data_IF_081769993001
#
_entry.id   IF_081769993001
#
_cell.length_a   1.000
_cell.length_b   1.000
_cell.length_c   1.000
_cell.angle_alpha   90.00
_cell.angle_beta   90.00
_cell.angle_gamma   90.00
#
_symmetry.space_group_name_H-M   'P 1'
#
loop_
_entity.id
_entity.type
_entity.pdbx_description
1 polymer ?
#
# COMPACT_ATOMS: atom_id res chain seq x y z
N UNK A 1 -19.20 -4.45 8.97
CA UNK A 1 -18.08 -3.98 8.56
C UNK A 1 -18.45 -4.01 6.92
N UNK A 2 -19.62 -4.51 6.53
CA UNK A 2 -20.38 -4.46 5.21
C UNK A 2 -20.73 -3.52 4.57
N UNK A 3 -19.82 -2.16 4.81
CA UNK A 3 -20.55 -1.12 3.61
C UNK A 3 -19.55 -1.71 2.99
N UNK A 4 -20.17 -1.30 1.55
CA UNK A 4 -20.57 -1.19 0.04
C UNK A 4 -18.98 -0.73 -0.30
N UNK A 5 -18.84 0.88 0.29
CA UNK A 5 -17.35 1.76 0.34
C UNK A 5 -16.66 0.59 0.59
N UNK A 6 -16.57 0.25 1.44
CA UNK A 6 -15.39 -0.84 2.34
C UNK A 6 -15.19 -1.57 1.52
N UNK A 7 -15.60 -2.93 0.46
CA UNK A 7 -15.39 -3.80 0.06
C UNK A 7 -14.88 -2.99 -1.84
N UNK A 8 -15.51 -1.77 -2.18
CA UNK A 8 -14.80 -1.56 -3.27
C UNK A 8 -13.36 -0.88 -3.30
N UNK A 9 -13.15 0.02 -1.88
CA UNK A 9 -11.51 -0.20 -1.48
C UNK A 9 -10.80 -0.94 -1.34
N UNK A 10 -11.43 -2.38 -0.71
CA UNK A 10 -9.99 -3.17 -0.39
C UNK A 10 -9.80 -4.20 -1.72
N UNK A 11 -11.26 -4.31 -2.55
CA UNK A 11 -11.09 -4.84 -3.39
C UNK A 11 -9.98 -3.98 -5.00
N UNK A 12 -10.09 -2.84 -4.86
CA UNK A 12 -8.98 -1.70 -5.62
C UNK A 12 -7.54 -2.16 -4.84
N UNK A 13 -7.45 -2.17 -4.03
CA UNK A 13 -6.49 -2.22 -2.52
C UNK A 13 -5.35 -3.21 -3.57
N UNK A 14 -6.46 -4.48 -3.06
CA UNK A 14 -6.20 -5.75 -3.75
C UNK A 14 -5.33 -5.78 -4.39
N UNK A 15 -6.30 -5.63 -5.85
CA UNK A 15 -5.66 -5.64 -7.17
C UNK A 15 -4.45 -4.89 -7.50
N UNK A 16 -4.54 -3.34 -6.74
CA UNK A 16 -3.48 -2.57 -7.19
C UNK A 16 -2.05 -2.88 -6.22
N UNK A 17 -2.09 -3.78 -4.96
CA UNK A 17 -1.05 -4.43 -4.62
C UNK A 17 -0.44 -5.92 -4.88
N UNK A 18 -1.04 -6.62 -5.18
CA UNK A 18 -1.03 -8.01 -5.80
C UNK A 18 -0.18 -7.73 -6.96
N UNK A 19 -0.44 -6.08 -7.96
CA UNK A 19 0.28 -5.93 -9.34
C UNK A 19 1.58 -5.67 -8.71
N UNK A 20 1.39 -4.62 -7.97
CA UNK A 20 2.55 -4.27 -7.58
C UNK A 20 3.69 -4.82 -6.81
N UNK A 21 3.46 -5.96 -6.16
CA UNK A 21 4.05 -7.42 -5.64
C UNK A 21 4.75 -8.20 -6.82
N UNK A 22 3.81 -8.49 -7.53
CA UNK A 22 3.79 -9.30 -8.56
C UNK A 22 5.17 -8.32 -9.60
N UNK A 23 4.94 -7.64 -9.57
CA UNK A 23 5.89 -6.16 -10.24
C UNK A 23 7.64 -6.59 -9.65
N UNK A 24 7.19 -6.17 -8.60
CA UNK A 24 8.69 -6.33 -8.13
C UNK A 24 9.63 -7.90 -7.68
N UNK A 25 8.68 -8.78 -7.54
CA UNK A 25 8.86 -10.35 -7.77
C UNK A 25 9.43 -10.86 -9.29
N UNK A 26 8.61 -10.16 -10.38
CA UNK A 26 9.87 -10.42 -11.59
C UNK A 26 11.04 -9.60 -11.73
N UNK A 27 10.96 -8.54 -11.36
CA UNK A 27 12.31 -7.68 -10.86
C UNK A 27 13.39 -8.23 -9.84
N UNK A 28 12.96 -9.18 -9.04
CA UNK A 28 13.71 -10.15 -8.59
C UNK A 28 14.24 -11.38 -9.42
N UNK A 29 13.77 -11.43 -10.52
CA UNK A 29 14.04 -12.49 -10.69
C UNK A 29 13.34 -14.62 -10.54
N UNK A 30 12.40 -13.90 -9.34
CA UNK A 30 11.41 -15.08 -8.21
C UNK A 30 10.30 -15.75 -9.43
N UNK A 31 10.48 -17.22 -9.29
CA UNK A 31 9.27 -17.94 -10.06
C UNK A 31 8.24 -17.98 -10.20
N UNK A 32 7.12 -18.53 -10.45
CA UNK A 32 5.74 -18.42 -10.36
C UNK A 32 5.57 -18.42 -8.65
N UNK A 33 5.92 -19.34 -8.63
CA UNK A 33 5.31 -19.45 -7.19
C UNK A 33 6.08 -18.21 -5.76
N UNK A 34 7.13 -17.46 -6.17
CA UNK A 34 7.70 -16.62 -5.20
C UNK A 34 7.17 -15.55 -5.69
N UNK A 35 6.61 -15.16 -6.86
CA UNK A 35 5.28 -14.31 -7.53
C UNK A 35 4.13 -14.22 -7.18
N UNK A 36 3.73 -15.44 -6.85
CA UNK A 36 2.35 -15.32 -6.53
C UNK A 36 2.15 -15.20 -5.07
N UNK A 37 3.42 -15.73 -4.35
CA UNK A 37 3.40 -15.81 -2.75
C UNK A 37 3.80 -13.89 -2.09
N UNK A 38 4.51 -13.29 -2.98
CA UNK A 38 5.06 -12.35 -2.82
C UNK A 38 3.81 -11.23 -3.25
N UNK A 39 2.87 -11.39 -4.58
CA UNK A 39 1.88 -10.63 -4.40
C UNK A 39 0.65 -10.97 -3.91
N UNK A 40 0.33 -11.89 -3.16
CA UNK A 40 -0.31 -12.55 -1.90
C UNK A 40 0.32 -11.26 -0.53
N UNK A 41 1.10 -11.60 -0.37
CA UNK A 41 1.41 -11.21 1.03
C UNK A 41 1.52 -9.66 1.02
N UNK A 42 1.81 -9.10 -0.25
CA UNK A 42 1.53 -7.15 -0.68
C UNK A 42 0.19 -7.14 -0.61
N UNK A 43 -0.67 -7.48 -0.89
CA UNK A 43 -2.38 -7.25 -1.12
C UNK A 43 -3.00 -7.84 0.46
N UNK A 44 -2.60 -8.80 1.11
CA UNK A 44 -3.53 -9.17 2.35
C UNK A 44 -2.59 -8.79 3.37
N UNK A 45 -1.33 -8.46 3.61
CA UNK A 45 -0.41 -8.15 4.80
C UNK A 45 -0.76 -7.11 5.35
N UNK A 46 -0.89 -6.07 4.77
CA UNK A 46 -1.58 -4.73 5.68
C UNK A 46 -2.93 -4.83 6.60
N UNK A 47 -3.70 -5.99 5.88
CA UNK A 47 -4.85 -5.83 6.52
C UNK A 47 -4.47 -6.82 7.42
N UNK A 48 -3.62 -8.10 7.04
CA UNK A 48 -3.82 -9.02 8.86
C UNK A 48 -2.86 -8.66 9.64
N UNK A 49 -2.10 -7.17 9.73
CA UNK A 49 -1.36 -7.05 10.85
C UNK A 49 -2.62 -5.65 11.72
N UNK A 50 -3.65 -5.15 10.56
CA UNK A 50 -4.49 -4.18 10.83
C UNK A 50 -5.72 -5.10 11.83
N UNK A 51 -6.20 -6.18 11.58
CA UNK A 51 -6.57 -7.09 12.22
C UNK A 51 -6.49 -7.98 13.42
N UNK A 52 -5.25 -8.16 13.53
CA UNK A 52 -4.89 -8.62 14.31
C UNK A 52 -4.34 -7.73 15.85
N UNK A 53 -3.94 -6.15 15.09
CA UNK A 53 -3.91 -5.04 16.01
C UNK A 53 -5.21 -4.65 16.77
N UNK A 54 -6.36 -4.84 16.16
CA UNK A 54 -7.77 -4.49 16.99
C UNK A 54 -8.40 -5.61 17.05
N UNK A 55 -7.83 -7.29 17.51
CA UNK A 55 -8.19 -8.27 17.84
C UNK A 55 -9.22 -9.32 16.83
N UNK A 56 -9.15 -8.56 15.93
CA UNK A 56 -10.05 -9.49 14.84
C UNK A 56 -9.06 -10.69 14.52
N UNK A 57 -9.46 -12.29 15.29
CA UNK A 57 -8.55 -13.32 15.35
C UNK A 57 -9.96 -14.38 15.14
N UNK A 58 -9.39 -15.34 14.22
CA UNK A 58 -8.07 -15.15 12.59
C UNK A 58 -8.84 -13.70 11.94
N UNK A 59 -8.03 -13.38 11.25
CA UNK A 59 -7.51 -12.15 10.42
C UNK A 59 -8.55 -12.62 9.32
N UNK A 60 -9.43 -11.42 8.90
CA UNK A 60 -10.73 -11.29 7.74
C UNK A 60 -9.66 -12.07 6.43
N UNK A 61 -8.75 -11.94 6.13
CA UNK A 61 -8.26 -12.32 4.51
C UNK A 61 -8.14 -14.11 4.73
N UNK A 62 -7.71 -14.65 5.92
CA UNK A 62 -8.14 -15.84 6.85
C UNK A 62 -9.07 -16.56 6.73
N UNK A 63 -10.29 -15.73 7.02
CA UNK A 63 -11.96 -16.21 7.11
C UNK A 63 -12.20 -16.13 5.45
N UNK A 64 -12.60 -15.11 4.54
CA UNK A 64 -12.68 -14.78 3.32
C UNK A 64 -11.58 -15.21 2.21
N UNK A 65 -11.68 -16.10 1.71
CA UNK A 65 -10.76 -16.43 0.31
C UNK A 65 -10.56 -15.35 -0.22
N UNK A 66 -11.16 -14.79 -0.59
CA UNK A 66 -11.39 -14.12 -1.99
C UNK A 66 -10.33 -13.20 -2.08
N UNK A 67 -9.65 -12.20 -1.17
CA UNK A 67 -8.40 -11.30 -1.05
C UNK A 67 -7.40 -12.15 -1.98
N UNK A 68 -7.44 -13.15 -1.25
CA UNK A 68 -6.24 -14.44 -1.52
C UNK A 68 -6.41 -14.94 -3.12
N UNK A 69 -7.40 -15.35 -3.30
CA UNK A 69 -7.58 -15.79 -4.86
C UNK A 69 -7.24 -14.65 -6.05
N UNK A 70 -7.99 -13.28 -5.31
CA UNK A 70 -7.68 -12.50 -6.26
C UNK A 70 -6.26 -12.51 -6.30
N UNK A 71 -5.27 -12.00 -5.42
CA UNK A 71 -4.37 -11.67 -5.76
C UNK A 71 -3.58 -12.77 -5.99
N UNK A 72 -3.69 -14.11 -6.44
CA UNK A 72 -2.97 -14.97 -6.76
C UNK A 72 -3.36 -14.69 -8.71
N UNK A 73 -4.27 -14.77 -8.93
CA UNK A 73 -5.37 -14.67 -10.27
C UNK A 73 -4.37 -13.54 -10.98
N UNK A 74 -4.68 -12.42 -9.80
CA UNK A 74 -3.61 -11.12 -10.37
C UNK A 74 -1.87 -11.47 -11.04
N UNK A 75 -1.34 -11.94 -9.90
CA UNK A 75 0.08 -12.93 -10.21
C UNK A 75 0.38 -13.36 -11.19
N UNK A 76 -0.94 -14.59 -11.34
CA UNK A 76 -0.78 -15.37 -12.61
C UNK A 76 -0.76 -14.29 -14.11
N UNK A 77 -1.48 -13.58 -13.84
CA UNK A 77 -1.94 -12.73 -15.24
C UNK A 77 -0.84 -11.71 -15.40
N UNK A 78 -0.16 -11.36 -14.08
CA UNK A 78 0.79 -10.16 -14.04
C UNK A 78 1.81 -11.12 -14.81
N UNK A 79 2.21 -12.24 -14.43
CA UNK A 79 3.54 -13.08 -15.11
C UNK A 79 3.36 -13.85 -16.41
N UNK A 80 2.16 -13.80 -16.48
CA UNK A 80 1.67 -13.92 -18.24
C UNK A 80 2.03 -12.95 -19.14
N UNK A 81 1.32 -11.54 -18.71
CA UNK A 81 1.00 -10.46 -19.48
C UNK A 81 2.87 -10.76 -19.99
N UNK A 82 3.25 -10.66 -18.72
CA UNK A 82 5.17 -10.22 -18.54
C UNK A 82 6.07 -11.43 -19.69
N UNK A 83 5.65 -12.53 -19.60
CA UNK A 83 5.59 -13.39 -20.42
C UNK A 83 6.08 -13.30 -22.03
N UNK A 84 5.01 -12.36 -22.01
CA UNK A 84 4.13 -12.22 -23.84
C UNK A 84 4.66 -10.66 -24.63
N UNK A 85 5.44 -10.23 -23.24
CA UNK A 85 6.07 -8.81 -23.34
C UNK A 85 7.20 -9.08 -24.89
N UNK A 86 7.53 -8.62 -25.93
CA UNK A 86 8.40 -8.95 -26.74
C UNK A 86 9.87 -8.48 -26.27
N UNK A 87 10.84 -9.06 -26.71
CA UNK A 87 12.58 -8.90 -26.06
C UNK A 87 12.98 -7.80 -25.76
N UNK A 88 12.67 -6.87 -25.91
CA UNK A 88 13.09 -5.45 -25.17
C UNK A 88 12.35 -5.37 -23.67
N UNK A 89 12.98 -5.48 -22.84
CA UNK A 89 13.23 -4.93 -21.70
C UNK A 89 11.69 -3.66 -21.63
N UNK A 90 10.78 -3.33 -21.43
CA UNK A 90 10.09 -2.53 -20.98
C UNK A 90 11.03 -1.34 -20.61
N UNK A 91 10.71 -0.34 -21.30
CA UNK A 91 11.26 1.23 -20.71
C UNK A 91 11.79 1.14 -19.30
N UNK A 92 12.57 1.09 -18.60
CA UNK A 92 12.57 0.82 -17.15
C UNK A 92 11.99 1.85 -16.23
N UNK A 93 12.01 3.38 -16.99
CA UNK A 93 10.96 4.52 -17.05
C UNK A 93 9.13 4.20 -17.13
N UNK A 94 9.11 3.59 -18.00
CA UNK A 94 7.29 3.01 -17.82
C UNK A 94 7.18 2.30 -16.84
N UNK A 95 8.42 1.10 -16.40
CA UNK A 95 7.93 -0.41 -15.65
C UNK A 95 7.76 0.52 -13.53
N UNK A 96 8.63 1.94 -13.69
CA UNK A 96 9.01 2.52 -12.44
C UNK A 96 7.57 2.92 -12.27
N UNK A 97 7.13 4.01 -13.36
CA UNK A 97 5.85 4.40 -13.32
C UNK A 97 4.51 3.95 -13.19
N UNK A 98 4.51 2.79 -14.02
CA UNK A 98 3.33 1.52 -13.95
C UNK A 98 3.52 1.26 -12.18
N UNK A 99 4.77 0.93 -11.54
CA UNK A 99 4.75 0.27 -10.63
C UNK A 99 4.56 1.42 -9.35
N UNK A 100 4.67 2.46 -9.44
CA UNK A 100 4.61 3.61 -8.45
C UNK A 100 2.77 3.94 -8.07
N UNK A 101 2.50 3.92 -9.69
CA UNK A 101 0.76 3.93 -10.26
C UNK A 101 0.13 3.49 -8.75
N UNK A 102 0.43 2.05 -9.38
CA UNK A 102 -0.34 0.59 -8.74
C UNK A 102 -0.14 0.65 -7.08
N UNK A 103 0.91 1.01 -6.54
CA UNK A 103 1.49 0.97 -5.12
C UNK A 103 1.15 2.05 -4.65
N UNK A 104 0.50 3.31 -5.58
CA UNK A 104 -0.21 4.61 -4.89
C UNK A 104 -1.84 4.54 -5.07
N UNK A 105 -2.47 3.76 -5.81
CA UNK A 105 -3.71 3.55 -5.48
C UNK A 105 -3.80 2.19 -4.62
N UNK A 106 -2.80 1.13 -4.41
CA UNK A 106 -3.35 0.74 -3.18
C UNK A 106 -2.86 1.23 -1.80
N UNK A 107 -2.03 1.86 -1.95
CA UNK A 107 -1.86 2.98 -0.80
C UNK A 107 -3.22 3.86 0.09
N UNK A 108 -3.80 4.53 -0.69
CA UNK A 108 -4.79 5.37 -0.77
C UNK A 108 -6.01 4.21 -0.46
N UNK A 109 -6.66 3.30 -1.40
CA UNK A 109 -7.42 2.36 -0.96
C UNK A 109 -7.34 1.66 0.56
N UNK A 110 -6.21 1.00 1.17
CA UNK A 110 -5.94 0.76 2.04
C UNK A 110 -5.46 2.11 3.14
N UNK A 111 -5.75 3.15 3.07
CA UNK A 111 -5.43 4.03 3.86
C UNK A 111 -7.09 3.91 4.18
N UNK A 112 -7.74 3.86 3.62
CA UNK A 112 -9.46 4.34 3.48
C UNK A 112 -10.20 2.94 4.32
N UNK A 113 -9.66 1.90 3.86
CA UNK A 113 -10.11 0.55 4.73
C UNK A 113 -9.55 0.51 6.11
N UNK A 114 -8.36 0.96 6.32
CA UNK A 114 -7.79 0.93 7.60
C UNK A 114 -8.55 1.79 8.33
N UNK A 115 -8.93 3.03 7.92
CA UNK A 115 -9.48 4.21 9.03
C UNK A 115 -11.14 3.79 9.08
N UNK A 116 -11.75 2.87 8.00
CA UNK A 116 -12.96 2.90 8.72
C UNK A 116 -13.17 1.62 9.40
N UNK A 117 -12.43 0.66 9.21
CA UNK A 117 -12.24 -0.19 10.41
C UNK A 117 -11.55 0.60 11.73
N UNK A 118 -11.11 1.45 11.49
CA UNK A 118 -10.67 1.85 13.36
C UNK A 118 -12.22 2.72 13.21
N UNK A 119 -13.05 3.58 12.62
CA UNK A 119 -14.51 3.94 12.96
C UNK A 119 -15.12 3.33 13.55
N UNK A 120 -15.10 1.92 12.80
CA UNK A 120 -16.15 1.08 13.40
C UNK A 120 -16.13 0.50 14.87
N UNK A 121 -15.12 0.89 15.65
CA UNK A 121 -14.21 0.63 17.03
C UNK A 121 -15.10 1.59 17.72
N UNK A 122 -15.53 1.38 18.39
CA UNK A 122 -15.59 2.35 19.73
C UNK A 122 -14.52 2.11 20.58
N UNK A 123 -13.89 3.90 20.88
CA UNK A 123 -12.53 4.03 21.55
C UNK A 123 -12.51 5.08 22.01
N UNK A 124 -12.12 5.48 23.22
CA UNK A 124 -12.17 6.90 24.14
C UNK A 124 -11.73 7.74 22.76
N UNK A 125 -10.93 7.58 21.77
CA UNK A 125 -10.91 9.14 21.09
C UNK A 125 -10.91 8.29 19.69
N UNK A 126 -12.21 8.81 18.99
CA UNK A 126 -12.14 8.43 17.47
C UNK A 126 -11.59 9.03 16.85
N UNK A 127 -10.34 9.82 16.79
CA UNK A 127 -9.10 10.02 15.69
C UNK A 127 -8.34 9.49 15.42
N UNK A 128 -7.61 8.49 16.86
CA UNK A 128 -6.15 8.22 17.06
C UNK A 128 -6.15 6.51 15.79
N UNK A 129 -6.81 5.97 16.41
CA UNK A 129 -7.70 4.38 16.26
C UNK A 129 -7.42 4.55 14.49
N UNK A 130 -8.34 5.56 14.07
CA UNK A 130 -8.51 4.95 12.29
C UNK A 130 -7.46 5.52 11.52
N UNK A 131 -6.48 6.84 12.11
CA UNK A 131 -5.84 7.64 11.47
C UNK A 131 -4.70 6.01 11.47
N UNK A 132 -4.41 6.16 12.67
CA UNK A 132 -3.42 4.78 13.11
C UNK A 132 -3.48 3.58 12.21
N UNK A 133 -4.74 2.90 12.17
CA UNK A 133 -4.96 1.56 11.25
C UNK A 133 -4.77 2.25 9.81
N UNK A 134 -5.38 3.41 9.11
CA UNK A 134 -5.35 3.60 8.27
C UNK A 134 -3.91 3.48 7.23
N UNK A 135 -3.42 4.57 8.50
CA UNK A 135 -1.74 4.14 7.84
C UNK A 135 -1.01 3.16 7.92
N UNK A 136 -0.93 2.12 9.06
CA UNK A 136 -0.22 1.22 9.12
C UNK A 136 -1.05 -0.48 7.92
N UNK A 137 -2.57 -0.45 7.53
CA UNK A 137 -2.78 -0.90 6.58
C UNK A 137 -2.11 -0.46 5.36
N UNK A 138 -2.14 0.87 5.16
CA UNK A 138 -1.44 1.26 3.58
C UNK A 138 -0.15 1.40 3.39
N UNK A 139 0.60 1.06 4.54
CA UNK A 139 2.17 1.22 4.19
C UNK A 139 2.55 -0.77 4.28
N UNK A 140 2.01 -1.60 5.32
CA UNK A 140 2.02 -2.52 6.07
C UNK A 140 2.51 -3.51 4.46
N UNK A 141 1.60 -3.99 4.00
CA UNK A 141 1.66 -5.00 2.39
C UNK A 141 3.06 -4.27 1.83
N UNK A 142 3.35 -3.49 1.50
CA UNK A 142 4.44 -2.49 0.72
C UNK A 142 5.84 -2.57 1.97
N UNK A 143 6.08 -2.57 2.99
CA UNK A 143 6.69 -3.06 3.98
C UNK A 143 7.12 -4.21 3.79
N UNK A 144 6.57 -5.38 3.94
CA UNK A 144 6.09 -6.80 4.37
C UNK A 144 6.80 -7.18 2.44
N UNK A 145 6.14 -6.62 1.48
CA UNK A 145 6.66 -6.75 0.19
C UNK A 145 7.89 -6.50 -0.07
N UNK A 146 8.60 -5.21 0.62
CA UNK A 146 9.94 -4.92 0.54
C UNK A 146 11.22 -5.91 1.39
N UNK A 147 10.61 -6.19 2.32
CA UNK A 147 11.80 -6.51 2.98
C UNK A 147 11.51 -8.01 2.49
N UNK A 148 10.28 -9.20 2.41
CA UNK A 148 10.70 -10.35 1.31
C UNK A 148 11.48 -10.11 0.19
N UNK A 149 11.30 -9.48 -0.51
CA UNK A 149 12.52 -8.82 -1.57
C UNK A 149 13.31 -8.75 -1.18
N UNK A 150 14.65 -8.85 -0.30
CA UNK A 150 15.59 -8.12 0.13
C UNK A 150 15.66 -6.66 -0.17
N UNK A 151 14.80 -5.66 0.07
CA UNK A 151 15.43 -4.06 -0.10
C UNK A 151 14.96 -3.18 0.86
N UNK A 152 15.50 -2.39 0.79
CA UNK A 152 14.93 -1.26 1.86
C UNK A 152 13.58 -0.59 1.91
N UNK A 153 12.75 -1.03 2.83
CA UNK A 153 11.16 -0.58 2.76
C UNK A 153 10.85 1.02 2.22
N UNK A 154 10.23 1.39 0.98
CA UNK A 154 9.75 2.28 0.39
C UNK A 154 9.55 3.16 1.76
N UNK A 155 8.89 3.05 2.50
CA UNK A 155 8.21 4.02 3.63
C UNK A 155 9.44 4.35 4.71
N UNK A 156 10.34 3.85 4.49
CA UNK A 156 11.78 4.72 5.22
C UNK A 156 12.68 5.43 4.73
N UNK A 157 12.66 5.66 2.97
CA UNK A 157 13.18 6.29 2.20
C UNK A 157 12.79 7.30 1.13
N UNK A 158 11.60 6.87 0.94
CA UNK A 158 10.37 7.73 -0.17
C UNK A 158 10.05 9.07 0.81
N UNK A 159 10.59 9.77 0.77
CA UNK A 159 10.23 11.26 1.45
C UNK A 159 8.55 11.36 1.78
N UNK A 160 7.59 11.18 0.90
CA UNK A 160 6.12 11.62 0.97
C UNK A 160 5.37 10.73 0.54
N UNK A 161 5.52 8.98 1.52
CA UNK A 161 5.10 8.19 0.81
C UNK A 161 3.86 7.48 2.51
N UNK A 162 4.13 7.09 3.30
CA UNK A 162 3.24 7.01 4.75
C UNK A 162 3.20 8.53 5.27
N UNK A 163 3.29 9.47 4.98
CA UNK A 163 3.01 10.96 5.46
C UNK A 163 1.66 11.20 4.30
N UNK A 164 1.81 10.95 3.09
CA UNK A 164 0.49 11.51 2.23
C UNK A 164 -0.89 10.33 2.72
N UNK A 165 -0.40 8.93 3.34
CA UNK A 165 -1.63 7.96 3.86
C UNK A 165 -1.81 8.93 5.23
N UNK A 166 -1.12 9.21 5.86
CA UNK A 166 -1.19 10.00 7.52
C UNK A 166 -2.29 11.36 7.18
N UNK A 167 -1.82 12.35 6.54
CA UNK A 167 -2.41 13.20 5.74
C UNK A 167 -3.54 12.60 5.41
N UNK A 168 -4.38 12.16 4.35
CA UNK A 168 -5.55 11.67 4.00
C UNK A 168 -6.25 11.46 4.80
N UNK A 169 -5.81 10.12 5.95
CA UNK A 169 -6.52 9.78 7.02
C UNK A 169 -6.35 10.91 7.90
N UNK A 170 -6.21 11.87 8.40
CA UNK A 170 -5.94 12.87 9.57
C UNK A 170 -7.39 13.78 8.92
N UNK A 171 -7.33 14.88 7.66
CA UNK A 171 -8.33 15.54 6.96
C UNK A 171 -9.57 14.52 7.09
N UNK A 172 -9.39 13.46 6.43
CA UNK A 172 -10.75 12.18 6.27
C UNK A 172 -11.49 12.24 7.49
N UNK A 173 -10.64 11.85 8.60
CA UNK A 173 -11.18 11.87 9.98
C UNK A 173 -11.97 13.16 10.24
N UNK A 174 -11.27 14.27 10.54
CA UNK A 174 -11.68 15.67 10.91
C UNK A 174 -12.84 15.84 10.05
N UNK A 175 -13.23 15.33 8.96
CA UNK A 175 -14.35 15.55 8.42
C UNK A 175 -15.72 14.56 8.31
N UNK A 176 -15.60 13.68 9.31
CA UNK A 176 -16.23 12.18 9.70
C UNK A 176 -17.51 12.54 10.20
N UNK A 177 -17.46 13.95 10.52
CA UNK A 177 -19.08 14.32 11.16
C UNK A 177 -20.15 15.47 10.26
N UNK A 178 -18.98 16.08 9.01
CA UNK A 178 -19.62 17.07 8.23
C UNK A 178 -20.26 16.25 6.90
N UNK A 179 -19.64 15.15 6.19
CA UNK A 179 -19.70 14.37 5.32
C UNK A 179 -20.19 12.86 5.37
N UNK A 180 -20.69 12.58 4.72
CA UNK A 180 -20.91 10.90 4.45
C UNK A 180 -20.30 10.10 4.18
N UNK A 181 -20.32 8.91 4.42
CA UNK A 181 -18.87 7.73 4.53
C UNK A 181 -18.28 8.08 2.89
N UNK A 182 -19.09 7.82 2.47
CA UNK A 182 -18.51 7.58 0.83
C UNK A 182 -18.27 8.70 0.21
N UNK A 183 -18.30 9.85 0.68
CA UNK A 183 -17.62 10.85 0.09
C UNK A 183 -16.61 11.42 0.85
N UNK A 184 -16.43 11.26 2.33
CA UNK A 184 -15.13 10.97 2.86
C UNK A 184 -14.17 10.36 2.57
N UNK A 185 -14.58 8.79 1.64
CA UNK A 185 -13.78 7.87 1.56
C UNK A 185 -13.12 8.41 0.38
N UNK A 186 -13.77 8.81 -0.85
CA UNK A 186 -13.44 9.51 -2.42
C UNK A 186 -12.57 10.97 -1.93
N UNK A 187 -13.13 11.79 -0.71
CA UNK A 187 -11.93 12.80 -0.40
C UNK A 187 -10.33 12.20 -0.10
N UNK A 188 -10.42 11.24 0.70
CA UNK A 188 -9.52 10.79 1.66
C UNK A 188 -8.45 10.03 -0.04
N UNK A 189 -9.27 9.23 -0.83
CA UNK A 189 -8.41 8.65 -1.57
C UNK A 189 -7.71 9.67 -2.97
N UNK A 190 -8.53 10.68 -3.62
CA UNK A 190 -7.90 12.05 -4.23
C UNK A 190 -6.75 12.43 -3.55
N UNK A 191 -6.98 12.66 -2.16
CA UNK A 191 -5.86 13.41 -1.43
C UNK A 191 -4.73 12.50 -1.46
N UNK A 192 -4.99 11.62 -0.84
CA UNK A 192 -3.41 10.36 -0.88
C UNK A 192 -3.15 10.26 -2.58
N UNK A 193 -3.94 10.14 -3.57
CA UNK A 193 -3.06 9.96 -4.60
C UNK A 193 -2.30 11.14 -5.13
N UNK A 194 -3.07 12.66 -4.88
CA UNK A 194 -2.95 13.91 -5.69
C UNK A 194 -1.52 14.23 -4.65
N UNK A 195 -1.33 14.06 -3.20
CA UNK A 195 -0.41 14.50 -3.14
C UNK A 195 0.92 13.50 -3.55
N UNK A 196 0.58 11.99 -3.56
CA UNK A 196 1.48 11.45 -4.00
C UNK A 196 2.15 10.87 -5.04
N UNK A 197 1.51 11.89 -6.20
CA UNK A 197 1.60 12.21 -7.28
C UNK A 197 2.32 13.76 -7.44
N UNK A 198 1.75 14.26 -6.70
CA UNK A 198 2.71 15.60 -6.54
C UNK A 198 4.15 15.94 -6.37
N UNK A 199 4.10 14.74 -5.30
CA UNK A 199 5.28 14.54 -4.68
C UNK A 199 6.37 14.13 -5.54
N UNK A 200 5.81 12.80 -6.29
CA UNK A 200 6.41 12.30 -7.37
C UNK A 200 7.00 13.02 -8.79
N UNK A 201 6.52 13.86 -9.02
CA UNK A 201 6.41 14.71 -9.93
C UNK A 201 7.33 15.91 -9.46
N UNK A 202 7.14 16.48 -8.60
CA UNK A 202 7.92 17.87 -8.17
C UNK A 202 9.23 17.64 -7.56
N UNK A 203 9.18 16.78 -7.12
CA UNK A 203 10.43 15.51 -6.30
C UNK A 203 10.35 16.70 -4.78
N UNK A 204 9.36 16.31 -4.28
CA UNK A 204 9.04 16.75 -3.16
C UNK A 204 10.09 16.09 -2.06
N UNK A 205 10.83 16.54 -1.17
CA UNK A 205 11.28 16.19 -0.32
C UNK A 205 11.39 16.53 1.22
N UNK A 206 11.17 15.51 2.24
CA UNK A 206 11.19 15.47 3.81
C UNK A 206 12.56 16.13 4.26
N UNK A 207 12.39 16.89 5.52
CA UNK A 207 13.89 17.05 5.64
C UNK A 207 14.57 16.03 6.16
N UNK A 208 16.02 15.61 5.89
CA UNK A 208 17.35 14.44 6.01
C UNK A 208 17.82 15.39 6.91
N UNK A 209 17.94 14.90 8.13
CA UNK A 209 19.35 15.61 9.37
C UNK A 209 20.34 15.27 8.54
N UNK A 210 20.78 15.93 8.12
CA UNK A 210 22.61 15.98 7.28
C UNK A 210 23.45 15.25 8.58
N UNK A 211 23.63 13.99 8.50
CA UNK A 211 24.41 13.25 9.09
C UNK A 211 25.68 14.18 9.00
N UNK A 212 26.90 14.62 9.20
CA UNK A 212 28.23 15.25 9.06
C UNK A 212 29.21 13.84 9.14
N UNK A 213 28.34 12.92 8.61
CA UNK A 213 29.09 11.62 8.62
C UNK A 213 30.14 11.86 7.41
N UNK A 214 31.01 12.05 7.47
CA UNK A 214 31.99 12.03 6.39
C UNK A 214 32.88 10.53 6.51
N UNK A 215 32.08 9.31 6.34
CA UNK A 215 32.98 8.21 5.73
C UNK A 215 34.35 8.57 5.01
N UNK A 216 35.31 8.68 5.67
CA UNK A 216 37.02 8.61 5.11
C UNK A 216 36.66 7.40 4.60
N UNK A 217 36.56 7.43 3.42
CA UNK A 217 37.17 6.19 2.45
C UNK A 217 38.88 5.82 2.59
N UNK A 218 38.97 5.04 3.67
CA UNK A 218 40.00 4.01 3.76
C UNK A 218 40.83 3.40 1.91
N UNK A 219 41.33 4.29 1.98
CA UNK A 219 41.79 3.57 0.64
C UNK A 219 42.99 2.91 1.38
N UNK A 220 42.75 1.49 0.88
CA UNK A 220 43.58 0.61 1.00
C UNK A 220 43.39 -0.18 -0.50
#
# INVERSE_FOLDING_TARGET
MDSLTWVIFDIMGTIAFAISGAMVAIQRKMDIFGTIVLAALTAVGGGMVRDVLVGITPPMALCNITDFMLSIIIAIVVSVLYSFWPYSPPNKYFMLWLYNMFDTVGLASFTITGMLTGLSRETGNPYVLPVLLGVITAVGGGVLRDLMAHRMPGVLYKDIYATAALLGAVISCALQNYVDTVTMAWICFVLVIGIRFGALYDGWHLFHPRANWRWRKRTR
#
